data_IF_609023616035
#
_entry.id   IF_609023616035
#
_cell.length_a   1.000
_cell.length_b   1.000
_cell.length_c   1.000
_cell.angle_alpha   90.00
_cell.angle_beta   90.00
_cell.angle_gamma   90.00
#
_symmetry.space_group_name_H-M   'P 1'
#
loop_
_entity.id
_entity.type
_entity.pdbx_description
1 polymer ?
#
# COMPACT_ATOMS: atom_id res chain seq x y z
N UNK A 1 -8.23 -3.69 -2.08
CA UNK A 1 -7.75 -4.06 -3.29
C UNK A 1 -7.60 -3.17 -4.32
N UNK A 2 -6.80 -3.30 -5.37
CA UNK A 2 -6.24 -2.39 -6.53
C UNK A 2 -7.01 -2.83 -7.52
N UNK A 3 -7.41 -2.09 -9.11
CA UNK A 3 -7.86 -2.99 -10.15
C UNK A 3 -6.90 -1.69 -11.16
N UNK A 4 -5.73 -2.37 -11.56
CA UNK A 4 -5.16 -1.33 -12.55
C UNK A 4 -5.35 -2.12 -14.05
N UNK A 5 -6.01 -0.81 -15.19
CA UNK A 5 -6.20 -1.24 -16.54
C UNK A 5 -5.17 -0.34 -16.87
N UNK A 6 -4.67 -1.02 -18.07
CA UNK A 6 -3.15 -0.59 -18.44
C UNK A 6 -3.04 -0.67 -19.91
N UNK A 7 -2.39 -0.30 -21.05
CA UNK A 7 -2.26 -1.03 -21.89
C UNK A 7 -0.95 -1.87 -22.33
N UNK A 8 -0.58 -3.27 -22.58
CA UNK A 8 0.12 -4.34 -22.14
C UNK A 8 1.88 -3.55 -22.16
N UNK A 9 2.25 -2.32 -23.05
CA UNK A 9 3.57 -1.44 -23.42
C UNK A 9 3.81 -0.90 -21.66
N UNK A 10 3.20 -0.82 -20.83
CA UNK A 10 3.31 -0.06 -19.67
C UNK A 10 2.76 -0.67 -18.72
N UNK A 11 3.05 -1.87 -18.95
CA UNK A 11 2.60 -3.17 -17.53
C UNK A 11 3.96 -3.11 -16.53
N UNK A 12 5.15 -3.34 -17.72
CA UNK A 12 6.16 -3.53 -16.13
C UNK A 12 6.51 -2.05 -15.17
N UNK A 13 5.66 -0.96 -15.91
CA UNK A 13 6.04 0.08 -15.16
C UNK A 13 5.24 -0.04 -14.31
N UNK A 14 4.34 -0.51 -13.77
CA UNK A 14 3.36 -0.81 -12.24
C UNK A 14 4.26 -1.47 -11.80
N UNK A 15 4.67 -2.91 -11.91
CA UNK A 15 5.56 -3.79 -10.78
C UNK A 15 6.40 -2.40 -9.79
N UNK A 16 7.26 -1.67 -10.30
CA UNK A 16 8.23 -1.26 -9.15
C UNK A 16 7.39 -0.46 -8.23
N UNK A 17 6.38 0.43 -8.63
CA UNK A 17 5.67 0.95 -7.95
C UNK A 17 4.77 0.64 -7.08
N UNK A 18 3.94 -0.58 -7.14
CA UNK A 18 3.42 -1.54 -6.15
C UNK A 18 4.34 -2.13 -5.27
N UNK A 19 5.99 -2.78 -5.53
CA UNK A 19 6.69 -2.62 -4.50
C UNK A 19 7.15 -2.06 -3.49
N UNK A 20 7.51 -0.91 -3.91
CA UNK A 20 7.44 0.03 -3.26
C UNK A 20 6.68 0.44 -2.49
N UNK A 21 5.30 0.01 -2.47
CA UNK A 21 4.31 0.35 -1.50
C UNK A 21 3.93 -0.96 -0.95
N UNK A 22 4.46 -1.88 -1.26
CA UNK A 22 4.10 -3.27 -0.60
C UNK A 22 3.07 -3.85 -1.05
N UNK A 23 2.76 -3.21 -2.35
CA UNK A 23 1.63 -4.34 -2.91
C UNK A 23 2.54 -5.53 -3.37
N UNK A 24 1.30 -6.52 -3.40
CA UNK A 24 1.56 -7.95 -4.17
C UNK A 24 0.53 -8.05 -4.64
N UNK A 25 0.71 -8.36 -5.85
CA UNK A 25 -0.30 -9.36 -6.94
C UNK A 25 -0.66 -10.32 -7.25
N UNK A 26 -2.27 -10.07 -7.23
CA UNK A 26 -3.17 -11.61 -6.79
C UNK A 26 -3.48 -12.09 -8.33
N UNK A 27 -3.79 -11.49 -9.19
CA UNK A 27 -3.78 -11.80 -10.90
C UNK A 27 -3.53 -10.54 -11.75
N UNK A 28 -2.79 -10.70 -12.77
CA UNK A 28 -2.47 -10.01 -13.81
C UNK A 28 -2.73 -11.07 -15.32
N UNK A 29 -3.91 -10.23 -16.18
CA UNK A 29 -4.38 -11.06 -17.42
C UNK A 29 -4.30 -9.93 -18.19
N UNK A 30 -4.37 -10.54 -19.70
CA UNK A 30 -4.60 -9.30 -20.61
C UNK A 30 -6.27 -9.43 -20.75
N UNK A 31 -6.96 -8.67 -20.95
CA UNK A 31 -8.55 -8.44 -21.31
C UNK A 31 -8.80 -8.73 -22.52
N UNK A 32 -9.56 -9.89 -22.36
CA UNK A 32 -10.21 -10.24 -23.99
C UNK A 32 -10.60 -9.40 -25.00
N UNK A 33 -10.52 -9.53 -26.31
CA UNK A 33 -10.58 -8.35 -27.18
C UNK A 33 -10.39 -7.20 -26.93
N UNK A 34 -9.62 -6.97 -26.28
CA UNK A 34 -8.65 -5.06 -26.07
C UNK A 34 -6.82 -5.31 -25.76
N UNK A 35 -6.43 -4.42 -26.11
CA UNK A 35 -5.50 -4.07 -26.20
C UNK A 35 -4.90 -3.82 -24.63
N UNK A 36 -5.58 -3.54 -23.65
CA UNK A 36 -5.94 -3.59 -22.22
C UNK A 36 -5.56 -4.90 -21.41
N UNK A 37 -4.86 -4.60 -20.53
CA UNK A 37 -4.34 -5.87 -19.61
C UNK A 37 -4.87 -5.49 -18.39
N UNK A 38 -5.19 -6.13 -17.35
CA UNK A 38 -5.91 -5.75 -15.72
C UNK A 38 -4.79 -6.41 -14.73
N UNK A 39 -4.28 -5.67 -13.96
CA UNK A 39 -3.56 -6.08 -12.61
C UNK A 39 -4.14 -5.73 -12.01
N UNK A 40 -4.49 -7.03 -10.78
CA UNK A 40 -5.21 -6.71 -9.29
C UNK A 40 -3.76 -7.01 -8.50
N UNK A 41 -3.83 -6.16 -7.52
CA UNK A 41 -3.15 -6.31 -6.41
C UNK A 41 -3.68 -6.16 -5.07
N UNK A 42 -3.22 -6.72 -3.70
CA UNK A 42 -3.19 -5.95 -2.68
C UNK A 42 -2.29 -4.96 -2.54
N UNK A 43 -2.43 -3.57 -1.55
CA UNK A 43 -1.87 -2.56 -1.10
C UNK A 43 -2.53 -2.28 0.26
N UNK A 44 -1.45 -1.80 1.16
CA UNK A 44 -1.81 -1.46 2.31
C UNK A 44 -2.23 -0.24 2.37
N UNK A 45 -3.77 -0.16 3.36
CA UNK A 45 -4.01 1.67 3.13
C UNK A 45 -2.56 2.74 3.20
N UNK A 46 -2.16 2.23 4.28
CA UNK A 46 -1.14 3.43 4.93
C UNK A 46 -0.53 3.67 3.57
N UNK A 47 -0.15 2.86 2.71
CA UNK A 47 1.09 2.88 1.41
C UNK A 47 0.37 3.30 0.12
N UNK A 48 -0.91 3.31 -0.04
CA UNK A 48 -2.04 3.50 -0.83
C UNK A 48 -2.15 4.88 -1.34
N UNK A 49 -2.05 6.20 -0.06
CA UNK A 49 -1.90 7.46 -0.57
C UNK A 49 -1.07 7.82 -1.56
N UNK A 50 -1.38 8.36 -2.56
CA UNK A 50 -0.80 9.03 -3.89
C UNK A 50 -0.69 8.00 -4.79
N UNK A 51 -1.09 6.32 -4.67
CA UNK A 51 -0.26 5.34 -5.61
C UNK A 51 -0.97 6.03 -7.12
N UNK A 52 -2.63 6.75 -6.82
CA UNK A 52 -2.85 6.67 -8.17
C UNK A 52 -2.33 7.72 -8.74
N UNK A 53 -1.49 8.59 -8.16
CA UNK A 53 -0.64 9.57 -9.02
C UNK A 53 0.79 9.17 -9.26
N UNK A 54 1.01 8.52 -8.69
CA UNK A 54 2.61 7.74 -9.01
C UNK A 54 2.40 6.92 -9.99
N UNK A 55 1.13 6.32 -10.24
CA UNK A 55 0.77 5.33 -11.31
C UNK A 55 0.48 6.14 -12.74
N UNK A 56 0.35 7.25 -12.88
CA UNK A 56 -0.13 8.33 -13.46
C UNK A 56 1.31 8.60 -14.25
N UNK A 57 2.09 9.44 -13.01
CA UNK A 57 3.32 9.60 -13.61
C UNK A 57 4.41 8.41 -14.25
N UNK A 58 4.02 7.59 -14.09
CA UNK A 58 5.09 6.11 -14.52
C UNK A 58 4.45 5.54 -15.53
N UNK A 59 3.23 5.97 -16.20
CA UNK A 59 2.65 5.17 -17.47
C UNK A 59 1.87 6.46 -17.93
N UNK A 60 2.71 7.54 -17.91
CA UNK A 60 2.74 8.65 -18.71
C UNK A 60 0.90 8.91 -19.14
N UNK A 61 0.54 8.98 -17.90
CA UNK A 61 -1.93 8.76 -18.02
C UNK A 61 -1.80 7.59 -18.63
N UNK A 62 -1.75 6.78 -19.35
CA UNK A 62 -2.35 5.66 -19.50
C UNK A 62 -3.03 4.42 -18.89
N UNK A 63 -2.21 4.52 -17.89
CA UNK A 63 -3.07 3.47 -16.35
C UNK A 63 -4.12 3.97 -16.08
N UNK A 64 -5.24 3.40 -15.58
CA UNK A 64 -6.78 3.45 -14.69
C UNK A 64 -6.27 2.87 -13.69
N UNK A 65 -6.59 3.29 -12.55
CA UNK A 65 -6.78 2.61 -11.31
C UNK A 65 -7.84 2.60 -10.35
N UNK A 66 -8.47 1.68 -10.36
CA UNK A 66 -9.53 1.51 -8.97
C UNK A 66 -8.96 1.03 -7.91
N UNK A 67 -9.16 1.99 -6.61
CA UNK A 67 -8.98 0.97 -5.36
C UNK A 67 -10.37 0.81 -4.87
N UNK A 68 -10.71 -0.18 -4.40
CA UNK A 68 -11.58 -0.96 -3.88
C UNK A 68 -11.30 -1.64 -2.22
N UNK A 69 -11.86 -1.62 -1.17
CA UNK A 69 -11.69 -2.17 -0.23
C UNK A 69 -12.23 -3.53 -0.22
N UNK A 70 -11.40 -4.62 0.07
CA UNK A 70 -11.41 -6.14 0.39
C UNK A 70 -11.30 -6.60 2.12
N UNK A 71 -10.49 -6.40 2.73
CA UNK A 71 -10.62 -7.20 3.86
C UNK A 71 -9.44 -6.38 5.22
N UNK A 72 -9.88 -7.04 6.32
CA UNK A 72 -8.73 -6.47 7.43
C UNK A 72 -7.89 -7.79 7.24
N UNK A 73 -6.49 -7.32 7.92
CA UNK A 73 -5.71 -8.21 8.20
C UNK A 73 -4.62 -7.61 9.46
N UNK A 74 -4.24 -8.69 10.42
CA UNK A 74 -3.61 -8.21 11.65
C UNK A 74 -1.58 -7.89 10.60
N UNK A 75 -1.51 -6.61 10.92
CA UNK A 75 0.20 -6.36 10.58
C UNK A 75 0.76 -7.04 11.67
N UNK A 76 1.89 -7.68 10.90
CA UNK A 76 3.05 -8.49 12.11
C UNK A 76 4.27 -7.26 12.76
N UNK A 77 4.54 -7.47 13.93
CA UNK A 77 4.91 -6.52 14.66
C UNK A 77 4.09 -5.96 15.60
N UNK A 78 4.71 -5.70 16.74
CA UNK A 78 4.89 -4.99 18.20
C UNK A 78 4.54 -3.22 17.71
N UNK A 79 3.49 -2.81 17.97
CA UNK A 79 3.48 -1.42 17.56
C UNK A 79 3.78 -0.76 18.89
N UNK A 80 3.98 -1.25 20.40
CA UNK A 80 4.99 -0.35 21.60
C UNK A 80 6.27 -1.21 21.43
N UNK A 81 6.72 -2.32 20.57
CA UNK A 81 8.25 -2.49 20.74
C UNK A 81 9.15 -1.09 20.67
N UNK A 82 10.02 -0.68 21.77
CA UNK A 82 10.82 0.21 22.22
C UNK A 82 12.47 0.12 21.20
N UNK A 83 12.42 -1.10 20.99
CA UNK A 83 13.68 -1.20 20.44
C UNK A 83 13.72 -1.62 18.68
N UNK A 84 12.32 -1.15 18.27
CA UNK A 84 12.48 -1.00 17.16
C UNK A 84 12.75 0.45 16.64
N UNK A 85 13.39 0.94 15.98
CA UNK A 85 14.51 1.98 15.34
C UNK A 85 13.57 2.31 13.80
N UNK A 86 12.87 3.24 13.69
CA UNK A 86 12.34 3.48 12.89
C UNK A 86 13.09 4.87 11.49
N UNK A 87 13.31 4.29 10.79
CA UNK A 87 14.40 5.28 9.59
C UNK A 87 13.52 6.12 9.05
N UNK A 88 13.39 7.15 8.66
CA UNK A 88 12.50 8.31 7.76
C UNK A 88 12.43 7.81 6.51
N UNK A 89 13.73 7.38 5.82
CA UNK A 89 13.94 7.30 4.11
C UNK A 89 13.93 5.86 3.96
N UNK A 90 13.96 5.01 4.89
CA UNK A 90 14.15 3.27 4.33
C UNK A 90 12.90 2.86 5.28
N UNK A 91 12.24 2.00 3.50
CA UNK A 91 11.47 1.25 4.51
C UNK A 91 11.09 0.43 5.09
N UNK A 92 10.40 0.12 5.96
CA UNK A 92 10.31 -0.29 7.69
C UNK A 92 10.50 -2.10 6.92
N UNK A 93 11.31 -3.15 8.15
CA UNK A 93 11.24 -4.12 8.04
C UNK A 93 9.81 -4.64 8.16
N UNK A 94 9.21 -6.04 8.08
CA UNK A 94 8.58 -6.72 8.18
C UNK A 94 8.40 -6.62 9.78
N UNK A 95 8.46 -6.63 10.53
CA UNK A 95 8.30 -6.78 12.27
C UNK A 95 8.13 -5.23 12.89
N UNK A 96 8.50 -4.04 12.09
CA UNK A 96 8.81 -3.00 12.66
C UNK A 96 7.25 -2.44 11.66
N UNK A 97 6.55 -3.15 10.98
CA UNK A 97 5.48 -2.59 10.05
C UNK A 97 4.79 -2.04 10.73
N UNK A 98 4.36 -2.56 12.04
CA UNK A 98 2.82 -2.42 12.70
C UNK A 98 3.67 -0.77 13.55
N UNK A 99 4.31 -1.04 13.86
CA UNK A 99 4.79 0.57 14.55
C UNK A 99 5.08 1.53 13.50
N UNK A 100 5.19 1.53 12.54
CA UNK A 100 5.38 2.35 11.47
C UNK A 100 4.01 3.03 10.95
N UNK A 101 2.80 2.11 11.40
CA UNK A 101 1.16 2.18 10.59
C UNK A 101 0.76 2.90 11.44
N UNK A 102 1.51 2.71 12.99
CA UNK A 102 0.54 3.69 14.03
C UNK A 102 1.55 5.10 14.07
N UNK A 103 2.49 5.02 14.01
CA UNK A 103 2.88 6.39 13.62
C UNK A 103 2.22 7.22 12.43
N UNK A 104 2.30 6.58 11.59
CA UNK A 104 1.89 7.16 10.10
C UNK A 104 0.45 7.48 10.35
N UNK A 105 -0.48 6.52 10.97
CA UNK A 105 -1.66 6.67 11.61
C UNK A 105 -2.02 7.90 12.59
N UNK A 106 -1.15 8.01 13.63
CA UNK A 106 -1.24 9.40 14.51
C UNK A 106 -1.32 10.60 13.63
N UNK A 107 0.03 10.84 12.94
CA UNK A 107 0.64 11.83 12.41
C UNK A 107 -0.72 12.42 11.78
N UNK A 108 -1.46 11.47 11.02
CA UNK A 108 -2.52 12.00 9.79
C UNK A 108 -3.71 12.44 10.28
N UNK A 109 -3.82 11.74 11.81
CA UNK A 109 -5.17 12.55 13.00
C UNK A 109 -4.52 13.83 13.73
N UNK A 110 -3.27 13.66 13.44
CA UNK A 110 -2.63 15.36 14.72
C UNK A 110 -2.24 14.89 15.81
N UNK A 111 -2.41 13.88 16.16
CA UNK A 111 -1.83 12.77 17.40
C UNK A 111 -0.48 12.75 17.41
N UNK A 112 0.14 13.01 18.68
CA UNK A 112 1.40 12.85 19.48
C UNK A 112 1.82 11.12 19.10
N UNK A 113 3.24 11.24 18.62
CA UNK A 113 3.87 9.67 18.10
C UNK A 113 3.55 8.87 19.30
N UNK A 114 4.54 9.51 20.43
CA UNK A 114 4.76 8.51 21.57
C UNK A 114 3.07 8.02 22.45
N UNK A 115 2.92 6.62 21.87
CA UNK A 115 2.15 6.08 22.57
C UNK A 115 1.92 6.22 24.23
N UNK A 116 1.59 6.73 25.07
CA UNK A 116 1.27 6.78 26.46
C UNK A 116 0.13 6.09 26.85
N UNK A 117 0.70 4.82 26.96
CA UNK A 117 -0.24 3.83 27.36
C UNK A 117 -1.81 3.28 26.34
N UNK A 118 -2.03 2.99 25.34
CA UNK A 118 -3.26 2.42 25.15
C UNK A 118 -3.41 1.27 24.37
N UNK A 119 -4.01 0.56 24.87
CA UNK A 119 -3.92 -1.00 24.06
C UNK A 119 -4.46 -0.68 22.18
N UNK A 120 -3.75 0.35 21.39
CA UNK A 120 -4.59 -0.03 19.85
C UNK A 120 -3.84 -1.23 19.46
N UNK A 121 -4.93 -1.68 19.55
CA UNK A 121 -4.97 -3.33 17.78
C UNK A 121 -4.71 -2.50 17.02
N UNK A 122 -3.74 -2.54 16.41
CA UNK A 122 -3.49 -1.75 14.91
C UNK A 122 -3.68 -3.06 14.03
N UNK A 123 -5.57 -2.75 13.93
CA UNK A 123 -5.76 -3.90 12.67
C UNK A 123 -5.74 -2.85 11.84
N UNK A 124 -4.76 -2.53 10.63
CA UNK A 124 -4.51 -2.05 9.35
C UNK A 124 -4.92 -2.57 8.11
N UNK A 125 -5.95 -2.19 7.50
CA UNK A 125 -6.52 -2.91 6.07
C UNK A 125 -5.81 -2.88 5.39
N UNK A 126 -5.73 -4.10 4.83
CA UNK A 126 -5.07 -4.63 3.55
C UNK A 126 -5.91 -4.26 2.56
N UNK A 127 -6.30 -3.18 1.96
CA UNK A 127 -7.15 -2.70 0.91
C UNK A 127 -8.35 -2.01 1.08
N UNK A 128 -8.54 -1.08 0.06
CA UNK A 128 -9.76 -0.14 0.11
C UNK A 128 -10.66 -0.25 -0.66
N UNK A 129 -11.84 -0.16 -0.72
CA UNK A 129 -12.76 -0.05 -1.72
C UNK A 129 -12.76 1.27 -2.34
#
# INVERSE_FOLDING_TARGET
MIEIQAPVDVVPSIYPVLARRRGHIVHDAPKPGTPFYTVKAYIPIMDSFGFETDIRSYTQGQAYCIQIFDHWSVVPGDPLDDNVVLHLLEPSPPLALSKDFMIKTRRRKGLNEVCVYMYVYVYVCICMH
#
